data_IF_686808538094
#
_entry.id   IF_686808538094
#
_cell.length_a   1.000
_cell.length_b   1.000
_cell.length_c   1.000
_cell.angle_alpha   90.00
_cell.angle_beta   90.00
_cell.angle_gamma   90.00
#
_symmetry.space_group_name_H-M   'P 1'
#
loop_
_entity.id
_entity.type
_entity.pdbx_description
1 polymer ?
#
# COMPACT_ATOMS: atom_id res chain seq x y z
N UNK A 1 11.01 2.27 15.78
CA UNK A 1 10.83 1.68 14.25
C UNK A 1 12.04 2.67 12.91
N UNK A 2 12.83 1.66 12.59
CA UNK A 2 13.93 2.45 11.35
C UNK A 2 13.63 1.91 9.99
N UNK A 3 13.07 1.05 10.32
CA UNK A 3 13.07 0.60 8.67
C UNK A 3 11.63 -0.33 8.63
N UNK A 4 11.38 -0.53 7.14
CA UNK A 4 10.11 -0.91 7.03
C UNK A 4 9.93 -1.38 5.57
N UNK A 5 9.07 -2.44 4.78
CA UNK A 5 8.51 -2.58 3.50
C UNK A 5 7.80 -3.46 3.45
N UNK A 6 6.73 -2.92 1.88
CA UNK A 6 5.64 -3.28 1.26
C UNK A 6 5.80 -3.56 0.27
N UNK A 7 5.70 -4.98 -0.12
CA UNK A 7 5.69 -6.19 -1.12
C UNK A 7 4.07 -6.60 -1.52
N UNK A 8 3.87 -6.40 -3.07
CA UNK A 8 2.47 -6.41 -3.46
C UNK A 8 2.66 -7.13 -4.86
N UNK A 9 2.61 -8.30 -4.88
CA UNK A 9 3.38 -9.37 -6.33
C UNK A 9 1.88 -10.10 -6.33
N UNK A 10 1.29 -9.14 -7.24
CA UNK A 10 -0.03 -9.67 -7.69
C UNK A 10 -0.70 -10.30 -9.32
N UNK A 11 -1.51 -10.71 -9.43
CA UNK A 11 -1.45 -11.24 -10.65
C UNK A 11 -2.53 -10.35 -11.27
N UNK A 12 -2.48 -9.75 -12.41
CA UNK A 12 -4.01 -9.30 -12.99
C UNK A 12 -3.80 -9.53 -14.77
N UNK A 13 -4.85 -10.34 -15.27
CA UNK A 13 -4.94 -10.66 -16.71
C UNK A 13 -5.83 -9.50 -17.27
N UNK A 14 -5.34 -10.03 -18.74
CA UNK A 14 -6.46 -9.14 -19.70
C UNK A 14 -7.76 -9.51 -19.40
N UNK A 15 -8.34 -10.48 -18.85
CA UNK A 15 -9.72 -10.37 -18.84
C UNK A 15 -10.25 -9.54 -16.96
N UNK A 16 -9.42 -9.27 -16.74
CA UNK A 16 -9.37 -8.63 -15.25
C UNK A 16 -9.72 -6.81 -16.18
N UNK A 17 -9.10 -6.64 -16.53
CA UNK A 17 -8.48 -5.21 -16.95
C UNK A 17 -9.79 -5.13 -18.18
N UNK A 18 -10.31 -6.10 -18.89
CA UNK A 18 -11.54 -5.95 -19.88
C UNK A 18 -12.93 -5.66 -18.95
N UNK A 19 -13.08 -6.31 -17.98
CA UNK A 19 -14.11 -5.98 -17.15
C UNK A 19 -14.35 -4.70 -16.95
N UNK A 20 -14.35 -3.54 -16.36
CA UNK A 20 -14.77 -2.53 -16.43
C UNK A 20 -13.73 -1.65 -17.07
N UNK A 21 -13.73 -0.25 -18.12
CA UNK A 21 -13.44 0.37 -19.10
C UNK A 21 -12.49 1.66 -18.56
N UNK A 22 -12.86 1.85 -16.85
CA UNK A 22 -11.85 2.71 -16.34
C UNK A 22 -10.78 1.82 -15.39
N UNK A 23 -10.56 0.86 -15.55
CA UNK A 23 -9.55 -0.09 -15.12
C UNK A 23 -8.24 0.44 -15.39
N UNK A 24 -6.85 0.94 -15.20
CA UNK A 24 -5.69 0.78 -15.56
C UNK A 24 -5.56 2.53 -16.91
N UNK A 25 -6.87 3.01 -16.65
CA UNK A 25 -6.39 4.73 -17.03
C UNK A 25 -6.13 5.19 -16.00
N UNK A 26 -5.40 5.94 -16.54
CA UNK A 26 -4.95 7.52 -15.92
C UNK A 26 -6.07 8.43 -15.59
N UNK A 27 -6.90 8.48 -15.93
CA UNK A 27 -7.98 9.23 -15.91
C UNK A 27 -9.06 8.94 -14.35
N UNK A 28 -8.90 7.92 -13.88
CA UNK A 28 -10.48 7.42 -13.13
C UNK A 28 -9.69 6.01 -12.52
N UNK A 29 -8.29 5.47 -12.57
CA UNK A 29 -7.94 4.38 -11.59
C UNK A 29 -6.56 4.90 -11.49
N UNK A 30 -5.76 5.00 -12.25
CA UNK A 30 -3.94 4.61 -12.01
C UNK A 30 -3.77 3.16 -12.47
N UNK A 31 -2.33 2.67 -11.38
CA UNK A 31 -1.88 1.63 -12.16
C UNK A 31 -2.28 0.77 -10.99
N UNK A 32 -0.71 -0.30 -11.05
CA UNK A 32 -0.76 -1.14 -10.09
C UNK A 32 -0.12 -0.58 -8.34
N UNK A 33 0.31 0.46 -8.52
CA UNK A 33 0.06 1.61 -7.08
C UNK A 33 -1.18 1.57 -6.75
N UNK A 34 -1.35 2.73 -7.57
CA UNK A 34 -3.07 3.04 -7.26
C UNK A 34 -4.43 2.48 -6.93
N UNK A 35 -4.42 0.98 -7.44
CA UNK A 35 -5.43 0.58 -7.12
C UNK A 35 -5.40 -1.00 -6.50
N UNK A 36 -4.08 -1.63 -6.41
CA UNK A 36 -4.17 -3.01 -5.78
C UNK A 36 -3.04 -2.84 -4.66
N UNK A 37 -2.27 -1.76 -4.58
CA UNK A 37 -1.23 -1.63 -3.82
C UNK A 37 -1.40 -0.55 -2.88
N UNK A 38 -2.32 0.29 -3.18
CA UNK A 38 -2.50 1.59 -2.09
C UNK A 38 -2.53 1.30 -0.60
N UNK A 39 -3.68 -0.07 -0.54
CA UNK A 39 -3.68 -1.17 1.18
C UNK A 39 -2.28 -0.80 2.07
N UNK A 40 -1.61 -1.76 1.06
CA UNK A 40 -0.12 -2.00 2.13
C UNK A 40 0.61 -0.94 1.79
N UNK A 41 0.68 0.27 0.72
CA UNK A 41 1.47 1.26 1.01
C UNK A 41 0.83 1.93 2.10
N UNK A 42 -0.72 2.49 2.16
CA UNK A 42 -1.02 3.01 3.05
C UNK A 42 -0.54 2.59 4.76
N UNK A 43 -0.97 1.22 4.62
CA UNK A 43 -0.57 0.14 5.87
C UNK A 43 1.21 0.59 6.70
N UNK A 44 2.01 0.54 5.26
CA UNK A 44 3.70 0.83 5.86
C UNK A 44 3.45 2.40 6.18
N UNK A 45 2.89 3.02 5.68
CA UNK A 45 2.90 4.58 5.52
C UNK A 45 2.48 4.77 7.25
N UNK A 46 1.03 4.21 7.41
CA UNK A 46 0.69 4.42 9.14
C UNK A 46 1.82 3.73 10.16
N UNK A 47 2.07 2.78 10.20
CA UNK A 47 3.23 1.59 10.44
C UNK A 47 4.27 2.53 10.94
N UNK A 48 4.92 3.32 9.78
CA UNK A 48 6.27 3.85 10.13
C UNK A 48 6.16 5.36 10.43
N UNK A 49 5.02 5.28 11.23
CA UNK A 49 4.69 6.99 11.64
C UNK A 49 3.97 7.86 10.83
N UNK A 50 3.86 7.90 10.18
CA UNK A 50 2.34 8.68 8.95
C UNK A 50 3.37 9.79 8.86
N UNK A 51 3.98 10.50 8.58
CA UNK A 51 4.95 11.97 8.23
C UNK A 51 6.05 11.30 7.24
N UNK A 52 6.02 11.74 5.84
CA UNK A 52 6.65 11.54 5.28
C UNK A 52 7.59 13.31 4.82
N UNK A 53 9.07 12.69 4.51
CA UNK A 53 9.58 13.59 4.58
C UNK A 53 9.77 13.88 2.94
N UNK A 54 10.46 12.40 2.28
CA UNK A 54 10.54 12.69 0.69
C UNK A 54 10.53 11.48 0.08
N UNK A 55 10.47 11.23 -0.96
CA UNK A 55 10.27 9.83 -2.09
C UNK A 55 10.70 9.84 -3.26
N UNK A 56 11.53 9.16 -3.46
CA UNK A 56 11.59 8.72 -4.71
C UNK A 56 11.13 7.34 -4.92
N UNK A 57 10.84 7.91 -6.70
CA UNK A 57 10.68 6.16 -7.26
C UNK A 57 10.04 6.03 -8.57
N UNK A 58 10.70 4.85 -9.30
CA UNK A 58 10.19 4.40 -10.80
C UNK A 58 8.88 3.80 -10.73
N UNK A 59 8.17 3.92 -12.05
CA UNK A 59 7.47 3.25 -12.43
C UNK A 59 7.13 3.00 -14.15
N UNK A 60 6.62 1.90 -14.52
CA UNK A 60 6.84 1.14 -15.54
C UNK A 60 5.48 0.44 -16.12
N UNK A 61 5.19 0.00 -17.67
CA UNK A 61 4.53 -0.29 -18.22
C UNK A 61 4.52 -1.72 -18.79
N UNK A 62 5.02 -2.65 -18.18
CA UNK A 62 6.67 -3.79 -18.79
C UNK A 62 5.37 -4.97 -19.79
N UNK A 63 4.57 -5.57 -18.96
CA UNK A 63 3.52 -6.43 -19.65
C UNK A 63 2.36 -6.04 -20.08
N UNK A 64 1.72 -4.83 -19.24
CA UNK A 64 0.11 -5.22 -19.76
C UNK A 64 -0.08 -3.80 -20.97
N UNK A 65 0.31 -3.68 -22.02
CA UNK A 65 0.69 -2.52 -23.14
C UNK A 65 -1.06 -1.57 -23.62
N UNK A 66 -2.24 -2.67 -23.09
CA UNK A 66 -3.18 -2.83 -23.19
C UNK A 66 -4.02 -1.93 -22.13
N UNK A 67 -2.72 -1.14 -20.93
CA UNK A 67 -3.67 -0.43 -20.21
C UNK A 67 -2.82 0.90 -20.35
N UNK A 68 -3.26 2.17 -19.85
CA UNK A 68 -2.85 3.31 -20.04
C UNK A 68 -1.70 3.39 -18.73
N UNK A 69 -1.79 3.26 -17.66
CA UNK A 69 -0.91 3.25 -16.34
C UNK A 69 0.41 1.83 -16.03
N UNK A 70 0.48 2.42 -14.90
CA UNK A 70 1.68 1.24 -14.84
C UNK A 70 1.38 0.32 -14.03
N UNK A 71 2.13 -1.20 -14.54
CA UNK A 71 2.11 -2.39 -13.92
C UNK A 71 3.24 -2.89 -12.76
N UNK A 72 4.18 -1.76 -12.93
CA UNK A 72 5.47 -1.90 -12.00
C UNK A 72 5.81 -0.84 -11.04
N UNK A 73 5.26 -0.59 -10.02
CA UNK A 73 6.28 0.41 -8.78
C UNK A 73 7.42 -0.06 -8.01
N UNK A 74 8.33 0.61 -7.97
CA UNK A 74 9.21 0.64 -6.44
C UNK A 74 9.29 1.93 -6.33
N UNK A 75 9.46 2.05 -4.93
CA UNK A 75 9.66 3.35 -4.27
C UNK A 75 10.72 3.24 -3.14
N UNK A 76 11.09 4.06 -2.71
CA UNK A 76 12.26 4.42 -1.10
C UNK A 76 11.61 5.90 -0.70
N UNK A 77 11.01 5.72 0.02
CA UNK A 77 10.54 6.60 1.08
C UNK A 77 11.58 6.93 2.31
N UNK A 78 11.64 8.54 2.63
CA UNK A 78 12.25 9.05 4.32
C UNK A 78 10.89 9.09 4.66
N UNK A 79 10.72 9.15 6.05
CA UNK A 79 10.18 9.40 7.23
C UNK A 79 10.71 10.72 7.72
N UNK A 80 10.15 11.54 8.09
CA UNK A 80 10.40 13.08 9.09
C UNK A 80 10.89 12.52 10.88
N UNK A 81 10.76 11.11 11.17
CA UNK A 81 10.97 10.76 12.15
C UNK A 81 12.39 9.75 11.90
N UNK A 82 12.73 10.21 10.73
CA UNK A 82 14.24 9.23 10.34
C UNK A 82 14.45 7.42 9.62
N UNK A 83 13.07 7.25 9.71
CA UNK A 83 12.92 5.89 9.50
C UNK A 83 13.13 6.15 7.82
N UNK A 84 12.89 4.52 7.73
CA UNK A 84 12.85 4.52 6.17
C UNK A 84 11.99 3.27 5.24
N UNK A 85 11.07 3.45 3.86
CA UNK A 85 10.48 2.28 4.11
C UNK A 85 10.98 2.25 2.36
N UNK A 86 10.67 0.62 1.74
CA UNK A 86 10.57 0.68 0.55
C UNK A 86 8.87 -0.19 0.36
N UNK A 87 8.24 0.40 -1.14
CA UNK A 87 7.38 -0.24 -1.99
C UNK A 87 8.28 -0.88 -2.54
N UNK A 88 7.59 -2.17 -3.16
CA UNK A 88 7.20 -3.30 -4.48
C UNK A 88 6.22 -3.27 -4.44
N UNK A 89 5.74 -2.48 -5.68
CA UNK A 89 4.61 -3.41 -6.52
C UNK A 89 4.31 -3.73 -7.78
N UNK A 90 3.43 -4.89 -8.23
CA UNK A 90 2.94 -5.19 -9.65
C UNK A 90 1.82 -5.91 -9.66
N UNK A 91 1.60 -6.09 -10.89
CA UNK A 91 0.48 -6.64 -11.46
C UNK A 91 1.02 -8.10 -12.20
N UNK A 92 2.39 -8.01 -12.35
CA UNK A 92 2.68 -9.31 -13.75
C UNK A 92 2.79 -10.16 -12.86
N UNK A 93 2.57 -10.65 -11.93
CA UNK A 93 2.76 -12.28 -11.58
C UNK A 93 1.96 -13.08 -11.64
N UNK A 94 2.61 -14.04 -12.47
CA UNK A 94 1.68 -15.25 -13.03
C UNK A 94 2.01 -16.65 -12.20
N UNK A 95 0.90 -17.42 -12.21
CA UNK A 95 -0.45 -17.02 -12.57
C UNK A 95 -1.30 -16.87 -11.67
N UNK A 96 -1.17 -16.51 -10.06
CA UNK A 96 -2.14 -16.04 -9.47
C UNK A 96 -1.16 -14.97 -8.87
N UNK A 97 -2.38 -14.27 -7.72
CA UNK A 97 -1.25 -13.81 -6.34
C UNK A 97 -0.28 -14.56 -5.73
N UNK A 98 0.78 -14.05 -5.72
CA UNK A 98 2.11 -14.39 -4.52
C UNK A 98 1.55 -14.66 -3.65
N UNK A 99 1.84 -13.35 -3.29
CA UNK A 99 2.09 -12.74 -1.79
C UNK A 99 1.71 -11.06 -1.60
N UNK A 100 0.92 -10.64 -0.32
CA UNK A 100 1.12 -9.48 -0.05
C UNK A 100 1.60 -8.90 1.48
N UNK A 101 2.73 -8.48 1.55
CA UNK A 101 3.84 -8.84 2.99
C UNK A 101 4.42 -7.68 3.25
N UNK A 102 4.37 -7.21 4.50
CA UNK A 102 4.55 -6.03 5.52
C UNK A 102 5.58 -6.40 6.34
N UNK A 103 6.84 -5.95 6.39
CA UNK A 103 8.25 -6.36 6.92
C UNK A 103 8.18 -4.88 8.33
N UNK A 104 8.23 -5.02 9.34
CA UNK A 104 8.56 -3.81 10.12
C UNK A 104 10.09 -4.36 11.00
N UNK A 105 11.44 -3.65 10.82
CA UNK A 105 12.24 -3.30 11.74
C UNK A 105 12.39 -2.44 12.28
N UNK A 106 12.19 -2.76 14.10
CA UNK A 106 12.64 -1.51 14.99
C UNK A 106 14.13 -2.06 15.96
N UNK A 107 14.56 -1.45 16.78
CA UNK A 107 15.62 -1.59 17.51
C UNK A 107 15.42 -2.79 18.23
N UNK A 108 14.32 -3.06 18.75
CA UNK A 108 13.70 -4.52 19.71
C UNK A 108 12.67 -5.24 18.80
N UNK A 109 12.44 -4.99 18.10
CA UNK A 109 11.82 -6.31 17.09
C UNK A 109 11.90 -6.09 15.53
N UNK A 110 11.15 -7.96 15.06
CA UNK A 110 11.03 -7.41 13.72
C UNK A 110 9.58 -8.45 13.37
N UNK A 111 8.88 -7.40 12.88
CA UNK A 111 7.53 -7.81 12.53
C UNK A 111 7.26 -8.50 10.97
N UNK A 112 6.52 -9.42 10.69
CA UNK A 112 6.26 -9.72 9.38
C UNK A 112 5.15 -10.08 9.32
N UNK A 113 3.97 -9.19 8.91
CA UNK A 113 2.74 -9.94 8.61
C UNK A 113 2.78 -10.32 6.52
N UNK A 114 1.93 -10.94 5.94
CA UNK A 114 2.20 -11.61 4.90
C UNK A 114 0.48 -12.42 4.79
N UNK A 115 1.37 -13.47 4.02
CA UNK A 115 -0.30 -14.28 2.95
C UNK A 115 0.00 -13.49 1.83
N UNK A 116 -1.22 -13.62 1.52
CA UNK A 116 -2.18 -12.82 0.23
C UNK A 116 -2.33 -11.82 0.23
N UNK A 117 -2.93 -11.30 1.55
CA UNK A 117 -3.72 -9.95 1.71
C UNK A 117 -3.09 -9.90 3.32
N UNK A 118 -2.01 -9.33 3.60
CA UNK A 118 -1.35 -9.38 4.79
C UNK A 118 -2.27 -9.70 6.02
N UNK A 119 -2.71 -10.94 5.92
CA UNK A 119 -3.80 -11.70 6.66
C UNK A 119 -3.01 -12.63 7.92
N UNK A 120 -1.55 -12.39 7.71
CA UNK A 120 -1.04 -13.60 8.69
C UNK A 120 -0.15 -12.65 8.97
N UNK A 121 0.36 -12.96 10.51
CA UNK A 121 1.40 -13.06 11.27
C UNK A 121 2.18 -13.86 11.10
N UNK A 122 3.41 -14.03 10.12
CA UNK A 122 4.23 -14.98 10.10
C UNK A 122 5.62 -14.98 10.75
N UNK A 123 6.29 -13.63 11.53
CA UNK A 123 7.23 -13.17 12.01
C UNK A 123 6.66 -12.09 13.69
N UNK A 124 6.80 -12.81 14.44
CA UNK A 124 6.52 -11.59 15.34
C UNK A 124 7.67 -11.70 16.43
N UNK A 125 8.79 -10.91 16.80
CA UNK A 125 9.97 -11.38 17.04
C UNK A 125 10.51 -10.35 18.05
N UNK A 126 10.68 -10.22 19.63
CA UNK A 126 10.94 -9.04 19.97
C UNK A 126 12.03 -9.54 21.09
N UNK A 127 12.73 -8.39 21.34
CA UNK A 127 14.08 -8.90 22.45
C UNK A 127 13.71 -8.78 24.30
N UNK A 128 12.38 -7.83 24.64
CA UNK A 128 11.52 -8.01 25.69
C UNK A 128 10.95 -9.42 26.18
N UNK A 129 10.72 -10.02 24.83
CA UNK A 129 9.67 -11.28 25.14
C UNK A 129 8.72 -10.95 25.84
N UNK A 130 7.68 -9.76 25.86
CA UNK A 130 6.43 -9.61 26.50
C UNK A 130 5.28 -10.37 26.16
N UNK A 131 5.54 -11.27 24.63
CA UNK A 131 4.28 -11.87 23.86
C UNK A 131 5.53 -13.06 23.58
N UNK A 132 3.91 -14.04 23.39
CA UNK A 132 5.28 -15.63 22.83
C UNK A 132 4.63 -15.49 21.54
N UNK A 133 5.80 -15.64 20.73
CA UNK A 133 5.37 -15.67 19.41
C UNK A 133 4.39 -16.01 18.34
N UNK A 134 4.69 -17.66 19.25
CA UNK A 134 4.02 -18.70 18.36
C UNK A 134 2.14 -18.30 18.93
N UNK A 135 2.03 -18.29 19.94
CA UNK A 135 0.76 -17.40 20.24
C UNK A 135 -0.09 -16.71 19.62
N UNK A 136 0.73 -15.51 19.73
CA UNK A 136 0.57 -14.16 18.49
C UNK A 136 0.44 -14.77 17.18
N UNK A 137 1.41 -15.65 16.66
CA UNK A 137 0.81 -16.15 15.50
C UNK A 137 -0.15 -16.82 15.17
N UNK A 138 -0.71 -17.50 15.98
CA UNK A 138 -1.98 -18.55 16.26
C UNK A 138 -3.14 -17.43 16.28
N UNK A 139 -2.87 -16.60 16.81
CA UNK A 139 -3.87 -15.49 17.40
C UNK A 139 -4.83 -14.95 16.60
N UNK A 140 -3.58 -14.32 15.25
CA UNK A 140 -3.95 -13.74 14.71
C UNK A 140 -3.47 -14.09 12.82
N UNK A 141 -3.80 -15.14 12.76
CA UNK A 141 -3.92 -16.47 11.53
C UNK A 141 -5.30 -16.32 11.23
N UNK A 142 -5.37 -15.67 10.30
CA UNK A 142 -7.10 -15.43 9.62
C UNK A 142 -6.69 -16.12 8.65
N UNK A 143 -7.91 -16.83 7.78
CA UNK A 143 -8.25 -17.66 6.27
C UNK A 143 -9.58 -17.00 5.93
N UNK A 144 -9.41 -15.75 5.67
CA UNK A 144 -10.61 -15.22 4.56
C UNK A 144 -11.18 -15.64 3.69
N UNK A 145 -12.15 -15.86 3.25
CA UNK A 145 -12.54 -16.54 1.90
C UNK A 145 -12.37 -15.88 0.72
N UNK A 146 -12.12 -14.38 0.96
CA UNK A 146 -10.80 -13.32 0.05
C UNK A 146 -10.28 -12.63 0.45
N UNK A 147 -9.99 -11.92 -0.38
CA UNK A 147 -8.72 -10.76 -0.28
C UNK A 147 -9.21 -9.50 0.80
N UNK A 148 -10.82 -9.53 0.91
CA UNK A 148 -11.40 -8.08 1.52
C UNK A 148 -11.47 -9.12 3.06
N UNK A 149 -11.20 -9.76 3.94
CA UNK A 149 -11.36 -10.37 4.74
C UNK A 149 -12.54 -9.92 5.94
N UNK A 150 -12.01 -9.72 7.34
CA UNK A 150 -13.64 -9.46 7.81
C UNK A 150 -13.38 -7.97 8.59
N UNK A 151 -12.76 -7.20 8.37
CA UNK A 151 -12.17 -5.89 8.18
C UNK A 151 -13.71 -4.75 8.39
N UNK A 152 -14.36 -4.79 7.27
CA UNK A 152 -15.45 -4.21 7.14
C UNK A 152 -16.41 -3.88 7.96
N UNK A 153 -16.51 -5.20 8.72
CA UNK A 153 -17.66 -5.15 9.93
C UNK A 153 -17.41 -4.13 10.98
N UNK A 154 -16.23 -4.16 11.56
CA UNK A 154 -16.03 -3.29 12.75
C UNK A 154 -15.71 -1.55 12.04
N UNK A 155 -15.06 -1.59 10.79
CA UNK A 155 -15.27 -0.14 10.11
C UNK A 155 -16.46 0.29 9.98
N UNK A 156 -17.38 -0.11 9.17
CA UNK A 156 -18.98 0.01 9.52
C UNK A 156 -19.54 0.39 11.10
N UNK A 157 -18.86 -0.41 11.90
CA UNK A 157 -19.61 0.07 13.18
C UNK A 157 -19.20 1.16 13.60
N UNK A 158 -17.61 1.17 13.97
CA UNK A 158 -17.18 2.80 13.87
C UNK A 158 -17.39 4.14 13.16
N UNK A 159 -18.02 3.82 12.25
CA UNK A 159 -18.52 5.45 11.46
C UNK A 159 -19.90 5.43 11.65
N UNK A 160 -20.94 4.00 12.10
CA UNK A 160 -21.96 4.62 12.77
C UNK A 160 -21.78 5.03 14.09
N UNK A 161 -21.14 4.32 14.94
CA UNK A 161 -21.29 5.32 16.63
C UNK A 161 -20.46 6.39 16.13
N UNK A 162 -19.48 6.28 15.29
CA UNK A 162 -18.98 7.88 15.00
C UNK A 162 -20.13 9.10 14.48
N UNK A 163 -21.05 9.03 13.70
CA UNK A 163 -22.20 9.52 13.06
C UNK A 163 -23.51 10.05 14.45
N UNK A 164 -23.31 8.46 15.19
CA UNK A 164 -24.47 8.57 16.30
C UNK A 164 -23.81 9.50 17.64
N UNK A 165 -22.57 9.41 17.40
CA UNK A 165 -21.99 10.34 18.69
C UNK A 165 -21.39 11.41 18.47
N UNK A 166 -22.00 12.03 17.60
CA UNK A 166 -20.86 13.74 16.67
C UNK A 166 -19.40 13.18 16.95
N UNK A 167 -18.74 11.81 16.89
CA UNK A 167 -17.22 12.50 17.07
C UNK A 167 -16.52 11.99 15.56
N UNK A 168 -15.02 12.33 15.25
CA UNK A 168 -14.23 11.77 14.14
C UNK A 168 -14.24 10.24 14.05
N UNK A 169 -14.68 9.52 13.37
CA UNK A 169 -14.10 7.92 12.70
C UNK A 169 -12.67 7.49 12.90
N UNK A 170 -12.39 6.67 13.18
CA UNK A 170 -11.10 6.13 13.38
C UNK A 170 -9.96 6.39 12.39
N UNK A 171 -11.03 6.12 11.01
CA UNK A 171 -10.37 6.22 9.60
C UNK A 171 -11.23 7.51 9.24
N UNK A 172 -10.31 8.41 8.87
CA UNK A 172 -11.32 9.70 8.33
C UNK A 172 -11.10 9.97 6.92
N UNK A 173 -11.41 11.13 6.43
CA UNK A 173 -10.78 11.30 4.57
C UNK A 173 -9.46 12.21 4.94
N UNK A 174 -8.91 12.61 6.03
CA UNK A 174 -7.88 13.18 5.86
C UNK A 174 -6.84 11.66 6.00
N UNK A 175 -6.81 10.56 6.45
CA UNK A 175 -6.41 9.02 6.04
C UNK A 175 -6.30 8.77 5.17
N UNK A 176 -7.10 8.37 4.43
CA UNK A 176 -7.14 8.55 2.94
C UNK A 176 -6.52 9.13 1.75
N UNK A 177 -6.53 10.49 2.53
CA UNK A 177 -5.86 11.49 1.46
C UNK A 177 -4.53 11.56 1.39
N UNK A 178 -4.19 10.96 2.65
CA UNK A 178 -1.97 10.47 2.67
C UNK A 178 -1.81 9.51 2.02
N UNK A 179 -2.64 8.55 1.87
CA UNK A 179 -1.92 7.49 1.32
C UNK A 179 -2.44 7.46 -0.40
N UNK A 180 -3.45 8.11 -0.65
CA UNK A 180 -3.22 8.77 -2.31
C UNK A 180 -2.01 10.20 -2.42
N UNK A 181 -1.72 10.89 -1.54
CA UNK A 181 -0.46 11.71 -1.92
C UNK A 181 0.54 10.90 -1.86
N UNK A 182 0.81 10.00 -1.31
CA UNK A 182 2.26 8.84 -1.40
C UNK A 182 2.15 8.75 -2.59
N UNK A 183 0.96 7.67 -3.12
CA UNK A 183 1.23 7.28 -4.38
C UNK A 183 1.11 8.34 -5.64
N UNK A 184 0.81 9.54 -5.41
CA UNK A 184 0.94 10.67 -6.38
C UNK A 184 2.50 11.04 -6.68
N UNK A 185 3.03 10.96 -4.98
CA UNK A 185 4.03 11.32 -5.16
C UNK A 185 5.32 10.49 -5.59
N UNK A 186 4.89 9.32 -5.99
CA UNK A 186 5.95 7.89 -6.35
C UNK A 186 5.55 8.42 -8.16
N UNK A 187 4.58 8.71 -8.43
CA UNK A 187 4.54 9.03 -9.92
C UNK A 187 4.76 10.31 -9.71
N UNK A 188 5.05 11.49 -9.29
CA UNK A 188 5.57 12.37 -9.78
C UNK A 188 7.29 12.47 -9.23
N UNK A 189 7.73 11.89 -9.23
CA UNK A 189 9.14 11.63 -8.80
C UNK A 189 9.42 10.19 -10.02
N UNK A 190 8.58 9.51 -10.38
CA UNK A 190 8.92 8.41 -11.56
C UNK A 190 8.63 9.52 -12.95
N UNK A 191 7.87 10.07 -13.12
CA UNK A 191 7.65 11.15 -14.22
C UNK A 191 9.37 12.58 -14.12
N UNK A 192 9.71 12.59 -13.40
CA UNK A 192 10.63 13.82 -13.20
C UNK A 192 12.19 13.13 -13.07
N UNK A 193 11.54 12.01 -12.48
CA UNK A 193 13.27 11.38 -12.46
C UNK A 193 14.17 12.09 -11.01
N UNK A 194 13.26 12.70 -10.24
CA UNK A 194 13.69 13.25 -9.26
C UNK A 194 13.35 12.79 -7.88
N UNK A 195 13.60 13.22 -6.45
CA UNK A 195 12.98 13.41 -5.11
C UNK A 195 12.07 14.35 -5.49
N UNK A 196 10.75 13.83 -4.59
CA UNK A 196 9.81 14.69 -4.25
C UNK A 196 9.60 14.84 -2.75
N UNK A 197 9.60 16.15 -2.24
CA UNK A 197 9.42 16.58 -1.19
C UNK A 197 8.00 16.62 -0.75
N UNK A 198 7.60 16.44 0.81
CA UNK A 198 6.02 16.71 1.16
C UNK A 198 6.29 17.82 2.31
N UNK A 199 4.86 19.07 1.99
CA UNK A 199 4.04 18.13 1.53
C UNK A 199 4.13 18.32 -0.45
N UNK A 200 3.75 17.83 -0.75
CA UNK A 200 2.90 17.79 -2.58
C UNK A 200 2.52 18.58 -2.67
N UNK A 201 2.47 19.83 -3.55
CA UNK A 201 1.88 20.35 -4.53
C UNK A 201 0.80 19.49 -5.08
N UNK A 202 -0.21 19.92 -6.09
CA UNK A 202 -1.25 19.85 -6.61
C UNK A 202 -0.62 18.90 -7.75
N UNK A 203 -1.20 17.74 -7.41
CA UNK A 203 -1.07 16.41 -8.43
C UNK A 203 -2.09 15.47 -8.70
N UNK A 204 -2.62 15.25 -10.04
CA UNK A 204 -3.23 14.54 -10.13
C UNK A 204 -2.78 13.40 -11.13
N UNK A 205 -3.50 12.12 -11.23
CA UNK A 205 -3.10 10.88 -12.10
C UNK A 205 -3.48 11.32 -13.67
N UNK A 206 -4.27 12.28 -14.02
CA UNK A 206 -4.59 12.66 -15.31
C UNK A 206 -2.92 13.61 -15.80
N UNK A 207 -2.50 13.85 -14.73
CA UNK A 207 -0.95 14.63 -15.52
C UNK A 207 -0.06 13.60 -16.15
N UNK A 208 -0.18 12.26 -15.73
CA UNK A 208 0.54 11.22 -16.16
C UNK A 208 0.39 10.63 -17.69
N UNK A 209 -1.06 10.88 -17.96
CA UNK A 209 -1.60 10.64 -19.47
C UNK A 209 -0.68 10.64 -20.58
N UNK A 210 -0.42 9.77 -21.44
CA UNK A 210 0.31 9.57 -22.48
C UNK A 210 2.07 9.11 -22.20
N UNK A 211 2.14 8.73 -20.57
CA UNK A 211 3.62 8.69 -20.34
C UNK A 211 4.12 7.34 -20.73
N UNK A 212 3.61 6.24 -21.24
CA UNK A 212 4.07 5.18 -21.55
C UNK A 212 3.79 4.85 -22.99
N UNK A 213 3.11 5.97 -23.61
CA UNK A 213 3.15 5.48 -25.53
C UNK A 213 4.53 6.15 -26.11
#
# INVERSE_FOLDING_TARGET
MFYGTAHIRWCRDHEYYDRANWRGTWEQDGGALMNQCIHNIDLLRWMMGDEIDEVVGMTDRLHHDYIEAEDLGIALIKFKNGAYGIVEGTTNVYPKNLEETLYLFGEKGTVKAGGQSVNIIEEWNFSDMLDDPDEVKAQYHEAPPNVYGFGHTPLYADVIEAVQTDRAPYVDARAGKRALELVLAIYQSAATGGIVKFPITECSTIQFKGRFD
#
